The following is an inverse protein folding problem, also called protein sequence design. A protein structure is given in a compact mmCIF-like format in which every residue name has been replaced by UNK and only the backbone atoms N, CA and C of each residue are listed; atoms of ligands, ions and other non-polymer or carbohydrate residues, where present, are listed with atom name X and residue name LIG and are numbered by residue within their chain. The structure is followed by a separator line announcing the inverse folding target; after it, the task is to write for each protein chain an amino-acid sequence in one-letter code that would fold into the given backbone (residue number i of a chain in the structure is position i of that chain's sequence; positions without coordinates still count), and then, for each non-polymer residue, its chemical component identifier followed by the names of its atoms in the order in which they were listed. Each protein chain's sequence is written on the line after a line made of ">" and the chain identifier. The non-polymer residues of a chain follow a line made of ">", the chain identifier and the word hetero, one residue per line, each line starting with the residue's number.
data_IF_774660904993
#
_entry.id   IF_774660904993
#
_cell.length_a   1.000
_cell.length_b   1.000
_cell.length_c   1.000
_cell.angle_alpha   90.00
_cell.angle_beta   90.00
_cell.angle_gamma   90.00
#
_symmetry.space_group_name_H-M   'P 1'
#
loop_
_entity.id
_entity.type
_entity.pdbx_description
1 polymer ?
#
# COMPACT_ATOMS: atom_id res chain seq x y z
N UNK A 1 -0.50 -25.62 25.41
CA UNK A 1 -0.39 -24.04 25.70
C UNK A 1 0.38 -23.63 23.96
N UNK A 2 0.45 -22.56 23.62
CA UNK A 2 0.54 -21.84 22.43
C UNK A 2 1.64 -21.04 23.03
N UNK A 3 2.75 -21.02 22.28
CA UNK A 3 3.78 -20.20 22.80
C UNK A 3 3.46 -19.11 22.31
N UNK A 4 4.01 -18.08 22.93
CA UNK A 4 3.46 -16.21 22.98
C UNK A 4 4.99 -16.12 21.69
N UNK A 5 4.26 -16.04 20.99
CA UNK A 5 4.85 -14.89 20.33
C UNK A 5 5.43 -13.74 20.10
N UNK A 6 7.21 -13.44 20.61
CA UNK A 6 7.26 -12.10 21.24
C UNK A 6 7.65 -11.15 19.31
N UNK A 7 7.01 -9.74 19.31
CA UNK A 7 7.53 -9.33 18.58
C UNK A 7 8.42 -8.89 18.14
N UNK A 8 9.05 -8.35 16.79
CA UNK A 8 10.49 -7.80 16.89
C UNK A 8 10.53 -6.47 17.89
N UNK A 9 9.40 -5.52 17.72
CA UNK A 9 8.69 -4.59 18.67
C UNK A 9 9.06 -4.59 19.78
N UNK A 10 8.30 -6.05 20.53
CA UNK A 10 8.12 -5.96 21.87
C UNK A 10 9.79 -6.06 22.30
N UNK A 11 10.64 -6.85 21.46
CA UNK A 11 12.11 -7.34 21.91
C UNK A 11 12.87 -5.89 22.01
N UNK A 12 12.57 -5.09 21.31
CA UNK A 12 13.29 -3.66 21.26
C UNK A 12 12.54 -2.74 22.39
N UNK A 13 11.85 -2.94 22.49
CA UNK A 13 10.73 -2.24 23.79
C UNK A 13 11.33 -2.72 25.11
N UNK A 14 11.32 -4.24 25.12
CA UNK A 14 11.93 -4.84 26.50
C UNK A 14 13.64 -4.25 26.50
N UNK A 15 14.75 -4.61 25.76
CA UNK A 15 15.96 -4.19 25.82
C UNK A 15 16.47 -2.81 26.04
N UNK A 16 15.25 -2.03 25.39
CA UNK A 16 15.61 -0.88 25.94
C UNK A 16 15.26 -0.21 27.43
N UNK A 17 14.48 -0.79 27.58
CA UNK A 17 14.10 -0.98 29.50
C UNK A 17 15.10 -1.47 30.22
N UNK A 18 15.99 -2.53 29.49
CA UNK A 18 16.80 -3.33 30.63
C UNK A 18 17.94 -2.44 30.76
N UNK A 19 18.24 -1.72 29.30
CA UNK A 19 19.44 -0.95 29.38
C UNK A 19 19.60 0.39 30.68
N UNK A 20 18.40 1.08 30.76
CA UNK A 20 18.17 2.31 31.93
C UNK A 20 17.92 1.38 33.41
N UNK A 21 17.68 0.43 32.99
CA UNK A 21 17.06 0.01 35.33
C UNK A 21 18.49 -0.94 35.29
N UNK A 22 19.34 -0.69 34.69
CA UNK A 22 21.10 -1.08 35.11
C UNK A 22 21.88 -0.50 35.74
N UNK A 23 21.12 0.87 35.94
CA UNK A 23 21.79 1.48 36.21
C UNK A 23 21.42 2.66 37.69
N UNK A 24 20.24 1.89 37.69
CA UNK A 24 19.82 2.27 39.24
C UNK A 24 18.43 1.24 39.94
N UNK A 25 19.39 0.65 41.17
CA UNK A 25 18.11 -0.26 41.97
C UNK A 25 18.10 -1.59 41.57
N UNK A 26 18.47 -2.47 41.95
CA UNK A 26 18.01 -3.65 41.59
C UNK A 26 16.86 -4.54 42.03
N UNK A 27 15.68 -3.48 42.92
CA UNK A 27 14.49 -3.64 43.35
C UNK A 27 13.63 -3.23 42.40
N UNK A 28 13.89 -2.88 41.04
CA UNK A 28 12.91 -2.76 39.55
C UNK A 28 12.67 -3.45 39.28
N UNK A 29 13.63 -4.66 39.44
CA UNK A 29 13.85 -6.26 38.20
C UNK A 29 12.88 -7.19 38.15
N UNK A 30 12.14 -6.67 39.48
CA UNK A 30 10.68 -7.75 39.76
C UNK A 30 9.38 -7.27 39.40
N UNK A 31 9.46 -6.12 39.03
CA UNK A 31 8.35 -5.64 38.44
C UNK A 31 7.67 -6.23 37.17
N UNK A 32 6.87 -7.11 37.26
CA UNK A 32 6.50 -7.66 35.33
C UNK A 32 5.82 -6.24 35.00
N UNK A 33 6.88 -5.73 33.94
CA UNK A 33 6.04 -4.73 33.04
C UNK A 33 4.86 -5.12 32.46
N UNK A 34 3.59 -5.18 33.33
CA UNK A 34 2.45 -5.02 32.53
C UNK A 34 2.54 -4.45 31.59
N UNK A 35 2.31 -5.37 30.68
CA UNK A 35 2.33 -4.60 28.87
C UNK A 35 1.44 -3.93 28.99
N UNK A 36 1.77 -2.64 29.19
CA UNK A 36 0.30 -1.04 28.72
C UNK A 36 -0.18 -1.66 27.77
N UNK A 37 -1.31 -2.48 27.49
CA UNK A 37 -2.13 -1.84 26.32
C UNK A 37 -2.29 -0.93 25.76
N UNK A 38 -2.24 -0.69 24.67
CA UNK A 38 -2.17 1.08 24.38
C UNK A 38 -3.64 1.81 24.69
N UNK A 39 -3.65 2.43 25.56
CA UNK A 39 -4.92 2.95 25.78
C UNK A 39 -5.31 3.76 24.74
N UNK A 40 -6.22 2.95 23.60
CA UNK A 40 -7.01 3.57 22.58
C UNK A 40 -6.92 3.04 20.86
N UNK A 41 -6.31 1.26 21.40
CA UNK A 41 -5.61 0.91 20.27
C UNK A 41 -7.23 0.23 19.76
N UNK A 42 -7.46 0.59 18.11
CA UNK A 42 -8.73 0.86 17.40
C UNK A 42 -9.76 -0.75 17.98
N UNK A 43 -10.69 -1.19 18.29
CA UNK A 43 -11.32 -2.43 17.89
C UNK A 43 -11.48 -2.87 16.73
N UNK A 44 -11.53 -4.37 16.80
CA UNK A 44 -11.40 -5.19 15.47
C UNK A 44 -12.27 -4.91 14.40
N UNK A 45 -12.09 -4.22 13.46
CA UNK A 45 -13.29 -4.09 12.45
C UNK A 45 -13.08 -5.37 11.27
N UNK A 46 -13.59 -6.44 11.68
CA UNK A 46 -13.94 -7.69 10.68
C UNK A 46 -14.36 -7.92 9.21
N UNK A 47 -13.86 -8.36 8.47
CA UNK A 47 -14.44 -8.41 6.82
C UNK A 47 -13.86 -10.23 6.76
N UNK A 48 -15.26 -10.89 5.70
CA UNK A 48 -15.12 -12.11 5.52
C UNK A 48 -13.47 -12.60 6.29
N UNK A 49 -13.81 -13.34 7.47
CA UNK A 49 -13.09 -14.05 8.55
C UNK A 49 -13.37 -15.58 7.90
N UNK A 50 -12.16 -16.52 7.00
CA UNK A 50 -12.46 -17.23 7.09
C UNK A 50 -11.16 -18.60 7.75
N UNK A 51 -11.92 -19.89 7.77
CA UNK A 51 -10.33 -20.47 8.11
C UNK A 51 -9.27 -20.75 7.24
N UNK A 52 -8.20 -20.98 8.08
CA UNK A 52 -7.20 -20.96 6.65
C UNK A 52 -6.18 -19.91 6.60
N UNK A 53 -7.38 -18.40 6.44
CA UNK A 53 -6.54 -17.10 5.98
C UNK A 53 -5.96 -16.67 7.21
N UNK A 54 -5.10 -15.93 7.20
CA UNK A 54 -4.21 -14.85 8.13
C UNK A 54 -4.64 -13.69 8.25
N UNK A 55 -4.73 -12.91 9.11
CA UNK A 55 -5.23 -11.60 8.89
C UNK A 55 -4.24 -10.49 10.06
N UNK A 56 -3.99 -9.57 9.76
CA UNK A 56 -3.34 -8.41 10.35
C UNK A 56 -4.03 -7.11 10.09
N UNK A 57 -3.77 -6.67 11.86
CA UNK A 57 -4.51 -4.94 11.74
C UNK A 57 -3.72 -4.07 10.63
N UNK A 58 -4.63 -3.28 9.64
CA UNK A 58 -4.03 -2.56 8.74
C UNK A 58 -3.48 -1.04 9.97
N UNK A 59 -2.05 -1.27 9.86
CA UNK A 59 -1.31 0.32 10.98
C UNK A 59 -2.16 0.05 12.38
N UNK A 60 -3.27 1.42 12.37
CA UNK A 60 -3.87 1.86 13.88
C UNK A 60 -5.03 2.21 13.33
N UNK A 61 -5.29 1.35 12.57
CA UNK A 61 -7.25 1.65 11.77
C UNK A 61 -8.08 0.97 12.41
N UNK A 62 -7.94 -0.92 13.02
CA UNK A 62 -8.64 -2.09 13.54
C UNK A 62 -9.07 -2.45 12.35
N UNK A 63 -8.72 -2.13 11.02
CA UNK A 63 -9.56 -2.71 10.35
C UNK A 63 -8.19 -4.11 9.94
N UNK A 64 -9.07 -5.23 9.84
CA UNK A 64 -8.52 -6.76 10.12
C UNK A 64 -8.38 -7.16 8.37
N UNK A 65 -7.35 -6.77 7.82
CA UNK A 65 -7.23 -7.13 6.14
C UNK A 65 -6.34 -8.42 6.28
N UNK A 66 -7.00 -9.36 4.97
CA UNK A 66 -6.16 -10.56 4.73
C UNK A 66 -4.64 -10.51 4.60
N UNK A 67 -3.84 -11.50 4.63
CA UNK A 67 -2.27 -11.49 4.51
C UNK A 67 -2.06 -11.42 2.87
N UNK A 68 -3.00 -11.99 2.34
CA UNK A 68 -2.94 -12.02 0.67
C UNK A 68 -4.01 -10.65 0.48
N UNK A 69 -4.18 -9.93 -0.59
CA UNK A 69 -4.78 -9.11 -0.98
C UNK A 69 -4.90 -9.40 -2.64
N UNK A 70 -5.95 -9.37 -3.49
CA UNK A 70 -6.31 -9.21 -5.01
C UNK A 70 -6.05 -7.47 -5.59
N UNK A 71 -4.84 -7.67 -6.33
CA UNK A 71 -4.59 -6.68 -7.29
C UNK A 71 -5.45 -6.65 -8.58
N UNK A 72 -6.17 -5.70 -8.83
CA UNK A 72 -7.31 -6.10 -10.13
C UNK A 72 -6.93 -5.99 -11.01
N UNK A 73 -5.53 -5.25 -11.63
CA UNK A 73 -5.12 -4.45 -12.96
C UNK A 73 -5.63 -5.45 -13.94
N UNK A 74 -4.71 -7.21 -14.42
CA UNK A 74 -5.87 -8.07 -14.96
C UNK A 74 -7.13 -8.09 -15.25
N UNK A 75 -8.06 -8.11 -14.55
CA UNK A 75 -9.32 -7.86 -13.88
C UNK A 75 -10.21 -6.96 -15.03
N UNK A 76 -10.37 -7.18 -15.93
CA UNK A 76 -11.26 -5.75 -16.55
C UNK A 76 -12.22 -5.97 -17.64
N UNK A 77 -12.46 -7.87 -17.25
CA UNK A 77 -13.53 -8.62 -17.86
C UNK A 77 -14.43 -9.37 -16.53
N UNK A 78 -15.53 -9.71 -17.19
CA UNK A 78 -16.44 -11.39 -16.35
C UNK A 78 -15.37 -12.15 -15.88
N UNK A 79 -14.91 -12.70 -16.77
CA UNK A 79 -14.38 -14.39 -16.80
C UNK A 79 -13.37 -14.32 -15.62
N UNK A 80 -12.89 -12.85 -15.16
CA UNK A 80 -12.08 -13.16 -14.06
C UNK A 80 -13.05 -13.49 -12.33
N UNK A 81 -14.39 -13.80 -12.76
CA UNK A 81 -15.24 -13.77 -11.67
C UNK A 81 -15.06 -15.46 -10.74
N UNK A 82 -15.14 -16.39 -11.70
CA UNK A 82 -14.89 -17.51 -10.65
C UNK A 82 -13.49 -17.43 -10.17
N UNK A 83 -12.50 -16.69 -10.68
CA UNK A 83 -11.05 -16.59 -9.46
C UNK A 83 -11.12 -15.89 -8.76
N UNK A 84 -11.79 -14.51 -8.78
CA UNK A 84 -12.42 -13.94 -7.70
C UNK A 84 -12.95 -14.34 -6.37
N UNK A 85 -14.28 -15.25 -6.59
CA UNK A 85 -15.01 -15.84 -6.35
C UNK A 85 -14.47 -16.53 -5.10
N UNK A 86 -13.19 -17.72 -6.16
CA UNK A 86 -12.60 -18.70 -4.93
C UNK A 86 -11.26 -17.98 -4.56
N UNK A 87 -11.12 -16.57 -4.36
CA UNK A 87 -9.89 -15.88 -3.76
C UNK A 87 -10.88 -15.15 -2.41
N UNK A 88 -12.43 -14.80 -2.41
CA UNK A 88 -13.17 -14.06 -1.58
C UNK A 88 -13.42 -15.43 -0.71
N UNK A 89 -13.98 -16.95 -1.13
CA UNK A 89 -14.36 -17.78 -0.51
C UNK A 89 -13.01 -18.27 0.20
N UNK A 90 -11.83 -17.93 0.08
CA UNK A 90 -10.66 -18.73 0.65
C UNK A 90 -10.40 -17.40 1.96
N UNK A 91 -11.28 -16.33 2.07
CA UNK A 91 -10.50 -15.65 3.16
C UNK A 91 -10.43 -14.19 2.75
N UNK A 92 -10.19 -13.78 1.38
CA UNK A 92 -8.99 -12.82 1.06
C UNK A 92 -10.31 -11.41 1.24
N UNK A 93 -9.98 -10.67 1.76
CA UNK A 93 -11.08 -9.30 2.06
C UNK A 93 -10.39 -7.74 1.80
N UNK A 94 -9.20 -7.68 0.43
CA UNK A 94 -8.92 -6.45 0.35
C UNK A 94 -8.82 -6.57 -1.30
N UNK A 95 -9.49 -5.59 -1.81
CA UNK A 95 -9.08 -5.06 -3.40
C UNK A 95 -8.73 -4.38 -3.28
N UNK A 96 -7.69 -4.36 -4.19
CA UNK A 96 -6.79 -2.84 -4.74
C UNK A 96 -7.55 -2.55 -6.37
N UNK A 97 -8.04 -1.37 -6.44
CA UNK A 97 -7.95 -1.16 -7.88
C UNK A 97 -7.24 0.02 -7.86
N UNK A 98 -7.24 1.11 -9.39
CA UNK A 98 -6.45 2.03 -9.63
C UNK A 98 -7.94 2.82 -10.70
N UNK A 99 -7.99 4.18 -10.53
CA UNK A 99 -8.52 4.80 -12.00
C UNK A 99 -7.91 4.30 -12.99
N UNK A 100 -6.33 3.92 -13.13
CA UNK A 100 -5.40 3.36 -14.45
C UNK A 100 -5.91 2.78 -14.98
N UNK A 101 -6.28 1.31 -14.30
CA UNK A 101 -6.44 0.36 -14.30
C UNK A 101 -6.96 0.28 -16.11
N UNK A 102 -7.13 -0.72 -17.11
CA UNK A 102 -7.43 -0.78 -17.84
C UNK A 102 -8.53 0.45 -18.34
N UNK A 103 -8.10 1.72 -18.50
CA UNK A 103 -8.50 2.98 -18.13
C UNK A 103 -10.19 2.92 -17.73
N UNK A 104 -10.39 2.70 -16.35
CA UNK A 104 -10.97 2.72 -15.99
C UNK A 104 -12.17 1.52 -15.77
N UNK A 105 -12.16 0.75 -16.72
CA UNK A 105 -12.63 -0.53 -17.03
C UNK A 105 -12.90 -1.42 -16.00
N UNK A 106 -11.95 -1.70 -15.12
CA UNK A 106 -11.08 -2.19 -14.18
C UNK A 106 -12.32 -2.10 -12.75
N UNK A 107 -12.52 -0.54 -12.52
CA UNK A 107 -13.07 -0.19 -11.39
C UNK A 107 -14.41 -0.50 -11.74
N UNK A 108 -15.07 -0.57 -13.13
CA UNK A 108 -16.79 -0.60 -13.63
C UNK A 108 -16.91 -2.43 -13.39
N UNK A 109 -15.44 -2.78 -14.01
CA UNK A 109 -16.09 -4.28 -14.03
C UNK A 109 -15.95 -5.06 -12.46
N UNK A 110 -14.57 -4.47 -11.24
CA UNK A 110 -14.58 -4.97 -9.65
C UNK A 110 -16.81 -4.41 -9.21
N UNK A 111 -16.85 -3.05 -9.38
CA UNK A 111 -18.18 -2.37 -9.19
C UNK A 111 -19.26 -3.44 -9.37
N UNK A 112 -19.16 -4.18 -10.55
CA UNK A 112 -20.15 -4.85 -11.57
C UNK A 112 -20.11 -6.37 -10.70
N UNK A 113 -18.94 -6.50 -10.51
CA UNK A 113 -18.91 -8.00 -9.45
C UNK A 113 -19.09 -8.22 -7.84
N UNK A 114 -18.80 -7.06 -7.34
CA UNK A 114 -19.30 -6.76 -5.88
C UNK A 114 -20.62 -6.47 -5.75
N UNK A 115 -21.18 -5.60 -6.68
CA UNK A 115 -23.13 -5.57 -7.02
C UNK A 115 -23.49 -7.06 -7.12
N UNK A 116 -23.37 -7.27 -8.08
CA UNK A 116 -23.98 -8.80 -8.46
C UNK A 116 -23.66 -9.89 -6.97
N UNK A 117 -22.95 -9.88 -6.99
CA UNK A 117 -22.23 -11.23 -5.63
C UNK A 117 -22.32 -10.39 -4.56
N UNK A 118 -23.01 -9.31 -4.14
CA UNK A 118 -23.44 -8.78 -2.74
C UNK A 118 -22.66 -8.85 -1.82
N UNK A 119 -21.30 -8.33 -2.52
CA UNK A 119 -19.88 -8.84 -1.33
C UNK A 119 -19.40 -7.28 -0.87
N UNK A 120 -20.04 -6.21 -1.16
CA UNK A 120 -19.90 -4.73 -0.41
C UNK A 120 -19.14 -5.11 0.76
N UNK A 121 -19.81 -5.50 1.37
CA UNK A 121 -19.53 -5.37 3.42
C UNK A 121 -18.67 -6.63 3.56
N UNK A 122 -18.49 -8.00 2.48
CA UNK A 122 -16.92 -8.35 2.88
C UNK A 122 -15.99 -8.01 2.61
N UNK A 123 -15.62 -7.24 2.01
CA UNK A 123 -14.37 -7.13 1.29
C UNK A 123 -13.88 -5.23 1.72
N UNK A 124 -12.88 -4.99 1.52
CA UNK A 124 -12.36 -3.44 1.95
C UNK A 124 -11.80 -3.19 0.63
N UNK A 125 -12.18 -2.22 -0.01
CA UNK A 125 -12.08 -2.03 -1.68
C UNK A 125 -10.99 -0.31 -1.39
N UNK A 126 -9.97 -0.81 -1.92
CA UNK A 126 -9.23 0.66 -2.26
C UNK A 126 -8.58 1.66 -3.61
N UNK A 127 -8.55 2.31 -3.52
CA UNK A 127 -8.57 3.11 -5.44
C UNK A 127 -7.19 3.92 -5.25
N UNK A 128 -6.69 4.00 -6.41
CA UNK A 128 -5.61 5.49 -6.39
C UNK A 128 -6.45 6.34 -7.33
N UNK A 129 -6.40 7.76 -7.59
CA UNK A 129 -6.29 8.54 -8.31
C UNK A 129 -4.66 8.37 -9.02
N UNK A 130 -5.06 8.29 -10.06
CA UNK A 130 -4.15 8.29 -11.23
C UNK A 130 -4.05 9.90 -12.00
N UNK A 131 -2.87 10.39 -12.23
CA UNK A 131 -2.81 11.04 -12.83
C UNK A 131 -3.78 11.13 -14.27
N UNK A 132 -4.65 11.98 -14.32
CA UNK A 132 -5.56 11.94 -15.13
C UNK A 132 -4.99 11.64 -16.30
N UNK A 133 -5.56 10.44 -17.31
CA UNK A 133 -5.75 10.40 -18.78
C UNK A 133 -4.90 11.04 -19.42
N UNK A 134 -3.88 11.00 -19.86
CA UNK A 134 -3.26 12.03 -20.58
C UNK A 134 -3.83 13.87 -20.42
N UNK A 135 -4.69 14.34 -19.23
CA UNK A 135 -4.63 15.48 -19.30
C UNK A 135 -4.00 16.29 -18.62
N UNK A 136 -3.29 15.46 -17.29
CA UNK A 136 -2.42 16.49 -16.89
C UNK A 136 -0.87 16.25 -17.79
N UNK A 137 -0.97 15.67 -18.56
CA UNK A 137 0.06 15.36 -19.67
C UNK A 137 0.01 16.72 -20.53
N UNK A 138 -1.16 16.88 -21.54
CA UNK A 138 -1.86 17.64 -22.25
C UNK A 138 -1.73 18.95 -22.15
N UNK A 139 -2.09 19.48 -20.53
CA UNK A 139 -2.52 20.67 -19.97
C UNK A 139 -0.68 21.22 -19.63
N UNK A 140 0.44 19.93 -19.21
CA UNK A 140 1.38 20.38 -19.52
C UNK A 140 2.19 20.44 -20.79
N UNK A 141 1.82 19.51 -21.39
CA UNK A 141 2.58 19.97 -23.00
C UNK A 141 2.00 21.72 -23.71
N UNK A 142 0.63 21.58 -23.13
CA UNK A 142 0.18 23.30 -23.75
C UNK A 142 0.76 23.97 -23.09
N UNK A 143 1.35 23.69 -21.47
CA UNK A 143 1.96 25.21 -20.87
C UNK A 143 3.23 25.18 -21.45
N UNK A 144 3.62 24.53 -21.53
CA UNK A 144 4.98 24.12 -22.29
C UNK A 144 4.96 24.87 -23.16
N UNK A 145 4.07 25.50 -24.45
CA UNK A 145 4.23 25.88 -25.71
C UNK A 145 4.29 27.64 -25.19
N UNK A 146 3.94 27.95 -23.66
CA UNK A 146 3.50 29.22 -23.46
C UNK A 146 4.97 29.69 -23.01
N UNK A 147 6.47 28.66 -22.35
CA UNK A 147 7.21 28.49 -21.16
C UNK A 147 8.40 29.43 -22.47
N UNK A 148 8.89 30.78 -21.97
CA UNK A 148 10.18 30.62 -22.74
C UNK A 148 11.12 29.61 -22.75
N UNK A 149 11.91 29.35 -23.72
CA UNK A 149 12.92 28.36 -23.86
C UNK A 149 13.65 27.77 -23.10
N UNK A 150 14.41 29.27 -22.10
CA UNK A 150 15.78 29.05 -21.55
C UNK A 150 14.99 28.82 -20.15
N UNK A 151 13.47 29.39 -19.72
CA UNK A 151 12.96 28.76 -18.46
C UNK A 151 12.26 27.36 -18.53
N UNK A 152 12.16 26.99 -19.52
CA UNK A 152 12.18 25.25 -19.94
C UNK A 152 13.39 24.55 -19.72
N UNK A 153 14.38 24.94 -20.01
CA UNK A 153 16.01 24.53 -19.63
C UNK A 153 16.26 24.42 -18.32
N UNK A 154 15.71 25.29 -17.97
CA UNK A 154 16.64 25.81 -16.14
C UNK A 154 15.83 24.34 -15.30
N UNK A 155 14.19 24.39 -15.48
CA UNK A 155 13.04 23.78 -15.06
C UNK A 155 13.42 21.99 -15.19
N UNK A 156 13.94 21.95 -16.59
CA UNK A 156 14.34 20.30 -17.41
C UNK A 156 16.03 19.80 -16.34
N UNK A 157 16.47 21.03 -15.95
CA UNK A 157 18.01 20.95 -15.30
C UNK A 157 17.93 20.54 -13.96
N UNK A 158 17.05 21.44 -13.31
CA UNK A 158 16.29 21.20 -12.19
C UNK A 158 15.85 19.88 -11.65
N UNK A 159 14.87 19.05 -12.23
CA UNK A 159 14.66 18.21 -12.21
C UNK A 159 14.96 17.09 -12.31
N UNK A 160 15.99 16.76 -13.29
CA UNK A 160 17.15 15.85 -13.52
C UNK A 160 18.28 16.25 -11.96
N UNK A 161 18.77 17.27 -11.72
CA UNK A 161 19.33 17.09 -10.61
C UNK A 161 18.94 16.81 -9.19
N UNK A 162 17.34 17.15 -9.13
CA UNK A 162 16.61 16.33 -8.22
C UNK A 162 16.71 15.15 -8.13
N UNK A 163 16.31 14.23 -8.88
CA UNK A 163 16.64 12.84 -9.59
C UNK A 163 17.73 12.13 -9.23
N UNK A 164 19.01 13.12 -9.71
CA UNK A 164 20.44 12.56 -9.53
C UNK A 164 20.42 12.47 -7.66
N UNK A 165 19.89 13.87 -6.76
CA UNK A 165 19.98 13.73 -5.64
C UNK A 165 19.30 12.65 -4.74
N UNK A 166 18.29 12.49 -5.39
CA UNK A 166 17.11 11.49 -4.67
C UNK A 166 17.71 9.89 -5.08
N UNK A 167 18.55 10.03 -5.48
CA UNK A 167 19.12 8.58 -6.32
C UNK A 167 18.25 7.24 -6.76
N UNK A 168 17.22 8.62 -6.87
CA UNK A 168 16.13 7.04 -7.80
C UNK A 168 16.13 6.66 -9.02
N UNK A 169 17.61 6.89 -9.49
CA UNK A 169 17.85 5.91 -10.36
C UNK A 169 18.89 5.00 -10.43
N UNK A 170 19.39 4.80 -8.70
CA UNK A 170 20.08 3.67 -8.07
C UNK A 170 19.82 2.48 -8.73
N UNK A 171 20.59 1.61 -9.35
CA UNK A 171 20.57 0.12 -9.42
C UNK A 171 20.11 -0.44 -7.58
N UNK A 172 19.07 -1.63 -8.00
CA UNK A 172 18.31 -1.65 -7.01
C UNK A 172 17.29 -1.26 -6.00
N UNK A 173 17.32 0.39 -6.45
CA UNK A 173 16.37 1.23 -5.42
C UNK A 173 15.09 0.98 -6.41
N UNK A 174 14.83 1.15 -7.61
CA UNK A 174 13.40 0.13 -8.50
C UNK A 174 13.69 -1.36 -8.91
N UNK A 175 12.43 -2.12 -8.36
CA UNK A 175 12.40 -3.03 -8.79
C UNK A 175 11.39 -3.27 -9.96
N UNK A 176 12.02 -4.22 -11.47
CA UNK A 176 11.73 -4.21 -12.50
C UNK A 176 10.54 -5.08 -12.16
N UNK A 177 9.16 -4.96 -12.00
CA UNK A 177 8.08 -6.11 -11.51
C UNK A 177 7.17 -6.01 -13.49
N UNK A 178 7.32 -5.45 -14.43
CA UNK A 178 6.92 -5.57 -15.70
C UNK A 178 8.18 -5.28 -16.93
N UNK A 179 7.61 -5.43 -18.02
CA UNK A 179 8.38 -5.39 -19.17
C UNK A 179 8.32 -3.71 -19.66
N UNK A 180 8.96 -2.64 -19.62
CA UNK A 180 8.62 -1.59 -20.45
C UNK A 180 8.45 -0.69 -19.30
N UNK A 181 8.47 -1.26 -17.79
CA UNK A 181 8.74 -0.19 -16.83
C UNK A 181 9.50 0.63 -16.71
N UNK A 182 10.87 0.85 -17.10
CA UNK A 182 11.82 1.17 -16.61
C UNK A 182 11.59 3.03 -17.98
N UNK A 183 10.51 2.38 -19.09
CA UNK A 183 10.57 3.43 -20.14
C UNK A 183 9.66 4.35 -19.45
N UNK A 184 8.99 4.15 -18.24
CA UNK A 184 8.01 4.78 -17.73
C UNK A 184 8.45 5.61 -16.26
N UNK A 185 9.54 5.27 -15.84
CA UNK A 185 10.32 6.30 -14.76
C UNK A 185 10.98 7.94 -15.66
N UNK A 186 11.36 7.66 -16.91
CA UNK A 186 11.45 9.13 -17.24
C UNK A 186 10.59 9.73 -17.50
N UNK A 187 9.46 9.77 -17.72
CA UNK A 187 8.16 10.27 -18.13
C UNK A 187 7.14 10.63 -17.32
N UNK A 188 8.01 9.90 -15.71
CA UNK A 188 6.73 10.35 -14.41
C UNK A 188 7.61 11.91 -13.79
N UNK A 189 8.63 12.61 -14.59
CA UNK A 189 8.96 13.55 -13.86
C UNK A 189 9.36 14.51 -15.24
N UNK A 190 9.45 15.63 -15.33
CA UNK A 190 9.23 17.15 -15.92
C UNK A 190 10.02 16.51 -17.45
N UNK A 191 9.38 16.21 -18.52
CA UNK A 191 9.88 15.93 -19.87
C UNK A 191 9.32 17.18 -20.72
#
# INVERSE_FOLDING_TARGET
>A
MKPKTTSRRSFFRKTAAASVSLALAPELLTREVEAVSPAGAPEPRWRNRQPGMHYRMLGRTGMMVSELVIGSFPYQTPDAYPLLDAMIERGINYIDTAQAYGKGAVEANIGAYLETRRLRDRVFLSTKLSGYFGYVENALAELKKSIPAAKLSDLQRKAEAMMAERGALKPGYHMNYFGGQEAQLPKAWLR
#
